data_IF_664286006726
#
_entry.id   IF_664286006726
#
_cell.length_a   1.000
_cell.length_b   1.000
_cell.length_c   1.000
_cell.angle_alpha   90.00
_cell.angle_beta   90.00
_cell.angle_gamma   90.00
#
_symmetry.space_group_name_H-M   'P 1'
#
loop_
_entity.id
_entity.type
_entity.pdbx_description
1 polymer ?
#
# COMPACT_ATOMS: atom_id res chain seq x y z
N UNK A 1 6.17 -3.60 22.74
CA UNK A 1 6.44 -3.33 22.47
C UNK A 1 6.00 -3.35 21.47
N UNK A 2 6.04 -2.97 20.72
CA UNK A 2 5.11 -3.33 19.67
C UNK A 2 5.60 -2.49 18.68
N UNK A 3 5.86 -2.90 17.41
CA UNK A 3 6.85 -2.48 16.40
C UNK A 3 5.14 -2.33 15.59
N UNK A 4 5.39 -0.61 15.20
CA UNK A 4 4.19 -0.25 14.11
C UNK A 4 4.29 -0.89 13.11
N UNK A 5 3.24 -0.98 12.70
CA UNK A 5 2.97 -1.30 11.14
C UNK A 5 3.91 -0.64 10.22
N UNK A 6 4.54 -1.05 9.01
CA UNK A 6 5.03 0.56 8.19
C UNK A 6 4.11 1.11 7.50
N UNK A 7 4.51 2.25 7.95
CA UNK A 7 3.60 3.44 7.28
C UNK A 7 4.27 3.53 6.12
N UNK A 8 3.57 3.28 4.88
CA UNK A 8 3.75 4.03 3.67
C UNK A 8 2.87 4.72 3.03
N UNK A 9 1.97 5.64 4.31
CA UNK A 9 1.33 6.90 2.93
C UNK A 9 1.63 8.02 2.85
N UNK A 10 1.79 7.96 1.71
CA UNK A 10 2.06 9.43 0.83
C UNK A 10 3.52 8.88 0.38
N UNK A 11 3.79 7.55 0.34
CA UNK A 11 4.68 7.09 -0.27
C UNK A 11 4.76 7.03 -1.88
N UNK A 12 5.94 7.20 -2.33
CA UNK A 12 5.87 7.18 -4.12
C UNK A 12 6.98 6.02 -4.10
N UNK A 13 6.18 5.12 -5.12
CA UNK A 13 6.96 3.58 -5.03
C UNK A 13 7.17 4.01 -7.24
N UNK A 14 7.65 4.08 -7.67
CA UNK A 14 7.93 4.65 -9.13
C UNK A 14 6.87 5.45 -9.82
N UNK A 15 5.88 4.87 -10.24
CA UNK A 15 4.38 5.65 -10.30
C UNK A 15 3.88 5.60 -9.82
N UNK A 16 3.75 4.71 -8.27
CA UNK A 16 2.29 4.85 -7.37
C UNK A 16 2.49 5.25 -6.29
N UNK A 17 1.51 5.95 -5.76
CA UNK A 17 1.62 6.52 -4.73
C UNK A 17 0.69 5.91 -3.49
N UNK A 18 1.28 5.04 -2.56
CA UNK A 18 0.52 4.44 -1.18
C UNK A 18 -0.48 5.55 -0.74
N UNK A 19 -1.65 5.86 -0.74
CA UNK A 19 -2.54 6.88 -0.12
C UNK A 19 -3.03 6.11 1.14
N UNK A 20 -3.50 4.77 1.40
CA UNK A 20 -3.70 4.53 2.98
C UNK A 20 -3.62 2.81 2.77
N UNK A 21 -3.73 2.64 3.90
CA UNK A 21 -4.18 0.83 4.27
C UNK A 21 -5.69 0.49 3.92
N UNK A 22 -5.87 -0.49 3.02
CA UNK A 22 -7.05 -1.14 3.34
C UNK A 22 -7.39 -2.17 4.18
N UNK A 23 -8.66 -2.54 4.30
CA UNK A 23 -8.88 -3.75 5.43
C UNK A 23 -8.34 -4.77 4.39
N UNK A 24 -8.69 -5.18 3.43
CA UNK A 24 -8.00 -6.19 2.90
C UNK A 24 -6.34 -6.92 3.38
N UNK A 25 -6.73 -8.27 3.44
CA UNK A 25 -5.07 -8.97 2.79
C UNK A 25 -4.92 -10.05 2.45
N UNK A 26 -3.73 -10.16 2.27
CA UNK A 26 -3.79 -11.48 1.04
C UNK A 26 -3.45 -12.73 1.89
N UNK A 27 -2.73 -13.90 1.07
CA UNK A 27 -2.98 -14.95 2.23
C UNK A 27 -2.24 -15.32 3.11
N UNK A 28 -0.91 -14.48 3.03
CA UNK A 28 -0.25 -14.03 3.84
C UNK A 28 0.13 -13.25 4.79
N UNK A 29 -1.37 -12.07 4.72
CA UNK A 29 -1.60 -11.75 5.73
C UNK A 29 -1.02 -10.10 5.36
N UNK A 30 -0.61 -9.65 4.17
CA UNK A 30 -0.27 -8.43 3.74
C UNK A 30 -1.23 -7.79 3.82
N UNK A 31 -0.89 -6.29 4.15
CA UNK A 31 -2.36 -5.35 4.45
C UNK A 31 -2.07 -5.21 2.25
N UNK A 32 -3.28 -4.52 2.07
CA UNK A 32 -3.14 -4.06 0.60
C UNK A 32 -3.40 -2.49 0.42
N UNK A 33 -2.70 -1.87 -0.08
CA UNK A 33 -2.96 -0.87 -0.07
C UNK A 33 -2.99 -0.01 -1.31
N UNK A 34 -4.00 1.20 -0.83
CA UNK A 34 -4.50 1.35 -1.74
C UNK A 34 -3.92 2.87 -2.68
N UNK A 35 -3.29 2.39 -4.06
CA UNK A 35 -2.26 3.64 -4.61
C UNK A 35 -3.25 3.94 -5.69
N UNK A 36 -2.06 5.27 -6.22
CA UNK A 36 -2.82 5.69 -7.38
C UNK A 36 -1.66 5.64 -7.97
N UNK A 37 -1.66 5.91 -9.06
CA UNK A 37 -0.49 5.85 -10.32
C UNK A 37 -0.75 7.51 -10.78
N UNK A 38 0.74 7.62 -11.42
CA UNK A 38 0.59 8.95 -11.85
C UNK A 38 -0.12 9.26 -13.14
N UNK A 39 -0.80 8.13 -13.78
CA UNK A 39 -1.29 9.23 -14.81
C UNK A 39 -3.23 8.51 -14.62
N UNK A 40 -3.42 8.78 -13.37
CA UNK A 40 -4.61 8.83 -12.56
C UNK A 40 -5.17 8.00 -12.03
N UNK A 41 -4.68 6.24 -12.69
CA UNK A 41 -5.22 4.76 -12.19
C UNK A 41 -5.69 4.91 -10.76
N UNK A 42 -6.50 3.65 -10.26
CA UNK A 42 -6.22 3.19 -9.21
C UNK A 42 -6.03 1.84 -8.81
N UNK A 43 -4.77 1.68 -7.99
CA UNK A 43 -4.94 0.15 -7.74
C UNK A 43 -4.50 -0.23 -6.67
N UNK A 44 -4.79 -1.12 -6.05
CA UNK A 44 -4.62 -2.24 -4.71
C UNK A 44 -3.24 -3.14 -4.57
N UNK A 45 -2.43 -2.83 -3.91
CA UNK A 45 -0.98 -3.54 -3.99
C UNK A 45 -0.67 -4.12 -2.46
N UNK A 46 -0.15 -5.08 -2.33
CA UNK A 46 -0.23 -5.16 -0.96
C UNK A 46 1.20 -4.65 -0.16
N UNK A 47 2.02 -4.71 0.72
CA UNK A 47 3.17 -3.96 0.98
C UNK A 47 3.81 -4.50 0.81
N UNK A 48 3.72 -5.62 0.73
CA UNK A 48 4.82 -6.48 0.42
C UNK A 48 5.24 -6.10 -0.78
N UNK A 49 4.35 -6.16 -2.02
CA UNK A 49 4.96 -5.85 -2.84
C UNK A 49 5.28 -4.54 -3.38
N UNK A 50 5.18 -3.64 -2.51
CA UNK A 50 5.54 -2.00 -2.59
C UNK A 50 7.27 -2.03 -2.84
#
# INVERSE_FOLDING_TARGET
MGRKPQDLTGRQFGLLTAMYPTEQRDKRGSVYWHCVCDCGNEVDVTAAGL
#
